data_IF_711091804033
#
_entry.id   IF_711091804033
#
_cell.length_a   1.000
_cell.length_b   1.000
_cell.length_c   1.000
_cell.angle_alpha   90.00
_cell.angle_beta   90.00
_cell.angle_gamma   90.00
#
_symmetry.space_group_name_H-M   'P 1'
#
loop_
_entity.id
_entity.type
_entity.pdbx_description
1 polymer ?
#
# COMPACT_ATOMS: atom_id res chain seq x y z
N UNK A 1 -53.43 26.79 -3.85
CA UNK A 1 -51.81 26.40 -4.31
C UNK A 1 -51.04 26.20 -3.20
N UNK A 2 -50.79 24.90 -3.40
CA UNK A 2 -49.77 24.13 -2.66
C UNK A 2 -48.38 24.18 -3.10
N UNK A 3 -47.40 25.11 -2.37
CA UNK A 3 -46.28 24.79 -2.85
C UNK A 3 -45.79 23.71 -2.75
N UNK A 4 -45.31 22.97 -4.12
CA UNK A 4 -44.24 21.62 -4.10
C UNK A 4 -42.91 22.31 -3.76
N UNK A 5 -42.43 21.66 -2.76
CA UNK A 5 -41.25 21.77 -1.76
C UNK A 5 -40.41 20.27 -3.16
N UNK A 6 -39.86 21.08 -4.10
CA UNK A 6 -38.79 19.98 -4.83
C UNK A 6 -37.65 19.80 -3.61
N UNK A 7 -37.75 18.64 -3.17
CA UNK A 7 -36.19 18.96 -1.98
C UNK A 7 -34.87 18.26 -3.60
N UNK A 8 -34.22 19.56 -3.43
CA UNK A 8 -32.96 19.03 -4.35
C UNK A 8 -32.22 17.95 -3.46
N UNK A 9 -32.37 16.68 -4.18
CA UNK A 9 -31.08 16.04 -3.67
C UNK A 9 -30.37 16.51 -3.73
N UNK A 10 -29.08 16.82 -2.43
CA UNK A 10 -27.57 16.23 -2.97
C UNK A 10 -27.09 15.53 -3.22
N UNK A 11 -26.16 15.81 -4.30
CA UNK A 11 -25.24 14.67 -4.74
C UNK A 11 -24.61 13.92 -4.07
N UNK A 12 -25.08 12.49 -3.22
CA UNK A 12 -24.00 11.99 -2.83
C UNK A 12 -22.74 12.01 -2.75
N UNK A 13 -21.92 11.89 -1.78
CA UNK A 13 -20.50 12.10 -1.77
C UNK A 13 -20.19 10.74 -2.42
N UNK A 14 -19.25 11.58 -3.68
CA UNK A 14 -18.42 10.59 -4.39
C UNK A 14 -17.55 9.68 -3.97
N UNK A 15 -17.15 8.73 -3.87
CA UNK A 15 -15.73 7.78 -3.04
C UNK A 15 -14.66 7.60 -4.47
N UNK A 16 -13.84 8.63 -3.97
CA UNK A 16 -12.48 8.75 -4.68
C UNK A 16 -12.02 7.23 -4.46
N UNK A 17 -11.56 6.60 -5.88
CA UNK A 17 -11.05 5.34 -6.27
C UNK A 17 -9.81 5.86 -6.58
N UNK A 18 -8.74 4.93 -6.02
CA UNK A 18 -7.50 4.54 -6.40
C UNK A 18 -7.11 3.78 -7.62
N UNK A 19 -6.87 4.14 -8.81
CA UNK A 19 -6.30 3.86 -10.19
C UNK A 19 -4.95 3.59 -10.30
N UNK A 20 -4.29 2.02 -10.46
CA UNK A 20 -3.48 1.88 -10.60
C UNK A 20 -2.88 1.31 -12.51
N UNK A 21 -2.02 2.08 -13.06
CA UNK A 21 -1.58 1.57 -14.39
C UNK A 21 -0.55 1.18 -13.80
N UNK A 22 0.06 -0.47 -14.57
CA UNK A 22 1.16 -0.43 -14.53
C UNK A 22 2.49 -0.21 -15.82
N UNK A 23 3.53 0.17 -15.16
CA UNK A 23 4.68 0.91 -16.03
C UNK A 23 5.45 0.28 -16.84
N UNK A 24 6.06 -1.16 -15.73
CA UNK A 24 7.20 -1.16 -15.70
C UNK A 24 7.51 -2.94 -14.48
N UNK A 25 7.86 -3.71 -15.13
CA UNK A 25 8.28 -4.85 -14.21
C UNK A 25 9.50 -5.61 -13.78
N UNK A 26 10.31 -5.45 -13.34
CA UNK A 26 11.31 -5.90 -12.52
C UNK A 26 11.30 -7.50 -12.41
N UNK A 27 12.26 -8.11 -12.53
CA UNK A 27 12.99 -9.35 -12.20
C UNK A 27 13.81 -9.87 -10.97
N UNK A 28 13.14 -10.33 -9.80
CA UNK A 28 14.15 -10.82 -8.93
C UNK A 28 14.57 -11.57 -9.06
N UNK A 29 15.73 -11.83 -8.94
CA UNK A 29 17.08 -12.87 -9.29
C UNK A 29 16.33 -13.96 -8.58
N UNK A 30 16.41 -15.36 -9.15
CA UNK A 30 16.11 -16.87 -7.99
C UNK A 30 16.91 -16.77 -6.56
N UNK A 31 16.01 -17.24 -5.72
CA UNK A 31 16.22 -17.72 -4.51
C UNK A 31 16.87 -16.28 -3.98
N UNK A 32 16.59 -15.30 -4.38
CA UNK A 32 16.25 -13.55 -3.04
C UNK A 32 14.89 -13.85 -2.78
N UNK A 33 14.35 -13.71 -1.55
CA UNK A 33 13.80 -13.02 -0.67
C UNK A 33 13.68 -11.65 -0.84
N UNK A 34 12.78 -11.11 -0.92
CA UNK A 34 12.70 -9.39 -0.79
C UNK A 34 12.18 -9.13 0.62
N UNK A 35 13.20 -8.00 1.15
CA UNK A 35 12.45 -7.73 2.50
C UNK A 35 12.10 -6.44 2.68
N UNK A 36 12.53 -5.36 1.29
CA UNK A 36 11.69 -4.82 1.53
C UNK A 36 12.08 -4.18 0.30
N UNK A 37 11.75 -2.46 -0.39
CA UNK A 37 12.38 -2.01 -1.51
C UNK A 37 12.10 0.00 -0.91
N UNK A 38 13.14 0.76 -1.85
CA UNK A 38 12.47 2.03 -1.46
C UNK A 38 12.31 2.58 -3.37
N UNK A 39 11.81 3.48 -3.75
CA UNK A 39 11.56 4.46 -4.66
C UNK A 39 12.65 5.73 -4.78
N UNK A 40 13.18 6.30 -5.77
CA UNK A 40 13.52 7.46 -5.56
C UNK A 40 12.33 8.38 -6.40
N UNK A 41 11.92 9.60 -5.50
CA UNK A 41 10.87 10.16 -5.78
C UNK A 41 11.01 10.63 -7.14
N UNK A 42 11.89 11.23 -7.83
CA UNK A 42 11.79 10.97 -9.44
C UNK A 42 11.15 9.61 -10.36
N UNK A 43 11.17 8.64 -9.58
CA UNK A 43 10.40 7.04 -9.99
C UNK A 43 11.69 6.46 -10.98
N UNK A 44 12.88 6.99 -11.00
CA UNK A 44 13.78 6.30 -12.14
C UNK A 44 14.56 5.10 -11.47
N UNK A 45 14.52 5.19 -10.32
CA UNK A 45 15.27 4.47 -9.27
C UNK A 45 14.61 3.06 -8.57
N UNK A 46 14.92 2.02 -8.55
CA UNK A 46 14.25 1.21 -7.25
C UNK A 46 15.43 0.25 -6.43
N UNK A 47 15.86 0.51 -5.51
CA UNK A 47 16.40 -0.33 -4.48
C UNK A 47 15.30 -1.11 -4.15
N UNK A 48 16.10 -2.62 -3.94
CA UNK A 48 15.34 -3.64 -3.20
C UNK A 48 16.21 -4.46 -2.10
N UNK A 49 16.16 -4.52 -0.52
CA UNK A 49 16.81 -5.45 -0.41
C UNK A 49 16.47 -7.27 0.09
N UNK A 50 17.47 -7.72 0.43
CA UNK A 50 16.91 -8.93 0.84
C UNK A 50 16.79 -9.23 1.83
N UNK A 51 15.52 -10.29 2.40
CA UNK A 51 15.73 -10.85 3.84
C UNK A 51 16.82 -11.01 4.51
N UNK A 52 17.46 -12.29 3.87
CA UNK A 52 18.21 -13.15 4.55
C UNK A 52 19.38 -13.46 4.28
N UNK A 53 19.83 -12.28 3.23
CA UNK A 53 21.35 -11.77 2.13
C UNK A 53 21.84 -10.52 2.69
N UNK A 54 23.05 -10.17 2.76
CA UNK A 54 23.35 -9.02 2.90
C UNK A 54 23.67 -8.27 1.11
N UNK A 55 22.46 -8.32 0.32
CA UNK A 55 22.35 -8.00 -0.51
C UNK A 55 21.72 -7.09 -1.19
N UNK A 56 21.82 -6.35 -2.02
CA UNK A 56 20.48 -4.87 -2.01
C UNK A 56 20.95 -4.37 -3.95
N UNK A 57 19.25 -4.75 -4.40
CA UNK A 57 19.43 -4.79 -5.83
C UNK A 57 19.03 -3.54 -6.81
N UNK A 58 19.64 -2.74 -7.13
CA UNK A 58 19.45 -1.64 -7.70
C UNK A 58 19.46 -2.03 -9.47
N UNK A 59 17.80 -1.06 -9.41
CA UNK A 59 17.29 -1.29 -10.63
C UNK A 59 17.34 0.52 -11.32
N UNK A 60 18.17 0.34 -12.31
CA UNK A 60 18.61 1.46 -12.74
C UNK A 60 17.45 1.44 -14.45
N UNK A 61 16.52 2.98 -14.71
CA UNK A 61 15.68 3.06 -15.46
C UNK A 61 14.93 1.94 -15.65
N UNK A 62 14.88 1.42 -17.20
CA UNK A 62 13.40 0.83 -17.61
C UNK A 62 14.26 -0.67 -18.00
N UNK A 63 15.37 -1.13 -17.68
CA UNK A 63 15.90 -2.65 -17.19
C UNK A 63 15.32 -3.31 -16.47
N UNK A 64 15.29 -4.82 -17.18
CA UNK A 64 14.31 -5.76 -16.42
C UNK A 64 15.63 -6.01 -15.10
N UNK A 65 16.55 -6.45 -14.94
CA UNK A 65 18.07 -6.56 -14.42
C UNK A 65 18.79 -6.05 -13.45
N UNK A 66 18.76 -6.06 -12.50
CA UNK A 66 19.36 -5.43 -11.46
C UNK A 66 20.81 -4.93 -11.50
N UNK A 67 21.08 -4.26 -10.74
CA UNK A 67 23.00 -4.20 -10.53
C UNK A 67 22.79 -5.03 -9.18
N UNK A 68 23.91 -5.93 -8.92
CA UNK A 68 23.34 -6.24 -7.31
C UNK A 68 24.88 -5.85 -6.78
N UNK A 69 24.62 -4.99 -5.42
CA UNK A 69 25.41 -5.00 -4.82
C UNK A 69 25.34 -5.61 -3.11
N UNK A 70 26.75 -5.79 -2.87
CA UNK A 70 26.78 -6.68 -1.65
C UNK A 70 27.62 -5.49 -0.82
N UNK A 71 26.46 -5.79 0.31
CA UNK A 71 26.95 -4.64 1.72
C UNK A 71 27.73 -5.54 2.68
N UNK A 72 28.35 -4.82 3.54
CA UNK A 72 29.16 -5.48 4.97
C UNK A 72 28.41 -5.75 6.05
N UNK A 73 26.67 -5.72 5.95
CA UNK A 73 25.95 -6.06 7.06
C UNK A 73 24.44 -6.29 6.21
N UNK A 74 23.78 -7.15 6.92
CA UNK A 74 22.39 -7.57 6.13
C UNK A 74 21.88 -5.74 6.54
N UNK A 75 20.50 -5.74 5.63
CA UNK A 75 19.70 -4.83 5.47
C UNK A 75 18.55 -5.16 6.19
N UNK A 76 18.05 -4.70 7.15
CA UNK A 76 16.76 -4.87 7.94
C UNK A 76 16.07 -4.50 7.28
N UNK A 77 14.59 -4.61 6.71
CA UNK A 77 13.02 -4.25 6.90
C UNK A 77 12.78 -4.66 8.21
N UNK A 78 11.38 -4.11 8.70
CA UNK A 78 11.56 -3.87 10.07
C UNK A 78 10.25 -5.51 9.80
N UNK A 79 10.76 -6.26 10.16
CA UNK A 79 9.60 -7.57 10.65
C UNK A 79 8.30 -7.68 11.47
N UNK A 80 8.28 -6.34 12.18
CA UNK A 80 6.68 -6.77 12.68
C UNK A 80 6.29 -5.17 13.01
N UNK A 81 7.18 -4.18 12.35
CA UNK A 81 6.69 -2.64 12.31
C UNK A 81 7.11 -2.51 10.61
N UNK A 82 6.16 -1.72 10.41
CA UNK A 82 6.49 -1.11 9.08
C UNK A 82 6.58 0.65 9.33
N UNK A 83 7.42 0.75 8.88
CA UNK A 83 7.97 2.88 9.20
C UNK A 83 8.02 3.11 7.53
N UNK A 84 6.85 3.59 7.16
CA UNK A 84 6.65 4.61 6.15
C UNK A 84 6.55 6.11 6.51
N UNK A 85 7.00 7.21 4.93
CA UNK A 85 6.88 8.47 5.43
C UNK A 85 5.80 8.62 4.37
N UNK A 86 5.12 9.80 5.48
CA UNK A 86 3.79 10.12 4.73
C UNK A 86 4.31 11.93 4.73
N UNK A 87 4.69 12.34 3.89
CA UNK A 87 5.06 13.84 3.42
C UNK A 87 5.60 13.94 4.52
N UNK A 88 5.56 15.07 5.67
CA UNK A 88 6.14 15.50 6.79
C UNK A 88 5.91 14.22 7.96
N UNK A 89 5.00 13.43 7.75
CA UNK A 89 4.81 12.50 8.89
C UNK A 89 5.42 11.34 8.83
N UNK A 90 5.26 10.18 9.42
CA UNK A 90 5.54 8.98 9.76
C UNK A 90 4.19 8.07 9.89
N UNK A 91 4.32 7.15 8.81
CA UNK A 91 3.21 6.02 8.76
C UNK A 91 3.61 4.50 10.43
N UNK A 92 3.05 4.20 11.36
CA UNK A 92 3.84 3.41 11.95
C UNK A 92 2.63 2.31 12.15
N UNK A 93 3.02 0.96 11.93
CA UNK A 93 1.56 0.21 11.72
C UNK A 93 2.85 -1.30 12.19
N UNK A 94 1.71 -1.93 12.88
CA UNK A 94 2.31 -3.32 13.70
C UNK A 94 1.69 -4.08 12.46
N UNK A 95 2.40 -5.59 12.24
CA UNK A 95 2.29 -6.74 11.54
C UNK A 95 0.90 -7.48 11.95
N UNK A 96 0.51 -7.60 13.34
CA UNK A 96 -0.05 -8.34 14.05
C UNK A 96 -1.27 -7.45 14.28
N UNK A 97 -2.61 -8.25 14.33
CA UNK A 97 -3.69 -8.01 15.16
C UNK A 97 -3.60 -6.64 15.96
N UNK A 98 -3.85 -5.48 16.13
CA UNK A 98 -5.20 -5.27 15.59
C UNK A 98 -5.18 -4.47 13.86
N UNK A 99 -4.10 -4.16 13.54
CA UNK A 99 -3.61 -3.89 11.79
C UNK A 99 -3.40 -2.31 11.75
N UNK A 100 -3.82 -1.54 12.93
CA UNK A 100 -3.74 -0.37 12.98
C UNK A 100 -2.92 0.55 12.46
N UNK A 101 -2.70 1.49 11.49
CA UNK A 101 -1.51 2.65 11.23
C UNK A 101 -1.79 3.74 11.93
N UNK A 102 -0.80 4.29 12.70
CA UNK A 102 -1.06 5.54 12.89
C UNK A 102 -0.15 6.18 12.20
N UNK A 103 -0.52 7.69 11.95
CA UNK A 103 0.31 8.66 11.24
C UNK A 103 0.50 9.63 12.43
N UNK A 104 1.94 9.77 12.89
CA UNK A 104 2.90 10.57 13.70
C UNK A 104 3.46 11.25 13.40
N UNK A 105 3.13 13.12 13.60
CA UNK A 105 3.56 14.29 12.84
C UNK A 105 5.27 14.17 13.23
N UNK A 106 6.00 14.95 12.91
CA UNK A 106 7.18 15.33 13.58
C UNK A 106 7.67 15.13 14.52
N UNK A 107 6.72 16.19 15.21
CA UNK A 107 6.56 16.43 16.88
C UNK A 107 6.49 15.25 17.72
N UNK A 108 5.89 13.70 17.20
CA UNK A 108 5.76 12.87 18.08
C UNK A 108 4.40 12.40 17.97
N UNK A 109 3.66 13.65 17.91
CA UNK A 109 1.90 13.41 18.26
C UNK A 109 1.38 12.79 17.32
N UNK A 110 0.37 11.80 17.70
CA UNK A 110 -0.71 10.86 16.74
C UNK A 110 -1.64 12.02 16.30
N UNK A 111 -1.65 12.26 14.37
CA UNK A 111 -2.53 12.90 14.26
C UNK A 111 -3.07 12.12 13.51
N UNK A 112 -3.70 11.02 13.35
CA UNK A 112 -4.63 10.24 12.48
C UNK A 112 -4.78 8.65 13.34
N UNK A 113 -5.52 7.61 13.67
CA UNK A 113 -5.04 6.42 13.42
C UNK A 113 -6.28 6.15 12.58
N UNK A 114 -6.12 5.14 11.65
CA UNK A 114 -6.24 4.39 10.67
C UNK A 114 -7.13 2.92 11.32
N UNK A 115 -7.92 2.27 11.11
CA UNK A 115 -8.18 0.74 11.52
C UNK A 115 -9.33 0.36 10.57
N UNK A 116 -8.81 -0.97 10.09
CA UNK A 116 -10.14 -1.88 9.16
C UNK A 116 -11.08 -1.57 9.95
N UNK A 117 -11.92 -1.47 9.65
CA UNK A 117 -13.42 -0.73 9.86
C UNK A 117 -14.30 -2.63 9.91
N UNK A 118 -13.62 -3.22 8.73
CA UNK A 118 -14.07 -4.70 8.65
C UNK A 118 -13.52 -5.68 8.78
N UNK A 119 -13.82 -7.28 9.30
CA UNK A 119 -12.90 -8.20 9.02
C UNK A 119 -12.94 -8.86 6.86
N UNK A 120 -12.04 -9.19 6.32
CA UNK A 120 -11.97 -9.62 5.88
C UNK A 120 -12.99 -11.03 5.43
N UNK A 121 -13.36 -11.29 6.06
CA UNK A 121 -14.57 -12.54 6.07
C UNK A 121 -15.69 -12.41 5.97
N UNK A 122 -16.03 -11.49 5.72
CA UNK A 122 -17.96 -11.25 5.81
C UNK A 122 -18.57 -11.55 6.78
N UNK A 123 -18.64 -11.93 7.93
CA UNK A 123 -19.42 -12.30 9.33
C UNK A 123 -18.73 -11.45 10.24
N UNK A 124 -20.17 -11.27 11.23
CA UNK A 124 -20.18 -10.21 12.63
C UNK A 124 -19.09 -10.41 13.70
N UNK A 125 -17.71 -10.68 13.14
CA UNK A 125 -17.10 -10.68 14.06
C UNK A 125 -16.22 -9.40 14.73
N UNK A 126 -15.36 -9.20 15.37
CA UNK A 126 -14.82 -7.93 15.85
C UNK A 126 -13.26 -8.23 15.59
N UNK A 127 -12.64 -9.77 15.47
CA UNK A 127 -11.14 -9.97 15.50
C UNK A 127 -10.60 -10.64 14.74
N UNK A 128 -9.94 -10.12 13.04
CA UNK A 128 -9.17 -10.15 12.13
C UNK A 128 -8.82 -11.89 12.72
N UNK A 129 -8.86 -12.95 11.72
CA UNK A 129 -8.54 -14.11 11.71
C UNK A 129 -7.29 -14.32 11.94
N UNK A 130 -6.19 -15.33 13.18
CA UNK A 130 -5.22 -15.21 13.51
C UNK A 130 -4.18 -15.19 12.47
N UNK A 131 -4.36 -16.06 11.34
CA UNK A 131 -3.75 -15.79 9.87
C UNK A 131 -3.36 -14.93 9.13
N UNK A 132 -4.26 -13.73 9.34
CA UNK A 132 -3.95 -12.12 9.35
C UNK A 132 -3.52 -11.04 8.78
N UNK A 133 -2.50 -10.44 8.19
CA UNK A 133 -1.33 -10.16 8.79
C UNK A 133 -1.36 -8.98 8.36
N UNK A 134 -0.90 -7.76 8.29
CA UNK A 134 -0.78 -6.48 7.66
C UNK A 134 0.84 -6.55 6.74
N UNK A 135 0.58 -6.44 6.23
CA UNK A 135 1.94 -5.62 5.17
C UNK A 135 2.25 -4.23 5.28
N UNK A 136 3.04 -3.63 4.67
CA UNK A 136 3.35 -2.69 4.53
C UNK A 136 1.80 -1.49 4.06
N UNK A 137 1.90 -0.03 4.54
CA UNK A 137 1.09 0.51 4.48
C UNK A 137 1.55 2.30 3.64
N UNK A 138 1.52 1.89 2.25
CA UNK A 138 2.42 2.96 1.56
C UNK A 138 1.56 4.59 1.55
N UNK A 139 1.57 5.31 1.59
CA UNK A 139 1.03 6.42 1.81
C UNK A 139 0.88 7.66 0.52
N UNK A 140 0.03 7.14 -1.36
CA UNK A 140 0.15 7.94 -2.39
C UNK A 140 -0.19 9.05 -2.51
N UNK A 141 0.44 10.56 -1.31
CA UNK A 141 0.32 11.94 -0.87
C UNK A 141 -1.05 12.10 -0.42
N UNK A 142 -2.44 11.63 -0.63
CA UNK A 142 -3.84 11.80 -0.72
C UNK A 142 -4.69 10.95 0.42
N UNK A 143 -3.90 9.83 0.92
CA UNK A 143 -4.29 8.33 1.44
C UNK A 143 -3.59 7.64 2.01
N UNK A 144 -3.66 6.51 2.70
CA UNK A 144 -3.18 5.48 2.87
C UNK A 144 -3.51 4.46 1.96
N UNK A 145 -2.78 3.21 1.43
CA UNK A 145 -3.16 1.87 1.21
C UNK A 145 -2.41 1.26 2.34
N UNK A 146 -3.57 0.31 2.82
CA UNK A 146 -2.85 -0.87 3.33
C UNK A 146 -3.66 -2.46 2.87
N UNK A 147 -2.53 -3.12 2.94
CA UNK A 147 -2.70 -4.36 2.53
C UNK A 147 -2.94 -5.73 3.36
N UNK A 148 -3.46 -6.27 4.08
CA UNK A 148 -3.38 -7.51 4.80
C UNK A 148 -3.72 -8.97 4.23
N UNK A 149 -2.55 -9.49 4.10
CA UNK A 149 -2.82 -10.78 3.81
C UNK A 149 -3.06 -11.86 4.40
N UNK A 150 -3.83 -12.58 3.95
CA UNK A 150 -4.02 -14.52 4.65
C UNK A 150 -2.36 -14.70 4.32
N UNK A 151 -2.08 -15.64 5.11
CA UNK A 151 -0.34 -15.88 5.23
C UNK A 151 -0.72 -17.29 4.40
N UNK A 152 -1.78 -18.05 4.61
CA UNK A 152 -2.40 -19.55 4.27
C UNK A 152 -3.14 -19.82 2.91
N UNK A 153 -3.17 -18.66 2.19
CA UNK A 153 -4.00 -18.53 0.83
C UNK A 153 -3.39 -17.04 0.26
N UNK A 154 -3.75 -16.91 -0.96
CA UNK A 154 -3.08 -15.82 -1.67
C UNK A 154 -4.60 -14.29 -1.63
N UNK A 155 -5.29 -14.27 -0.47
CA UNK A 155 -6.49 -13.82 -0.60
C UNK A 155 -5.62 -12.36 0.29
N UNK A 156 -5.89 -11.28 -0.11
CA UNK A 156 -5.54 -10.10 0.53
C UNK A 156 -6.52 -9.15 0.75
N UNK A 157 -6.70 -8.61 1.13
CA UNK A 157 -7.50 -7.17 2.12
C UNK A 157 -7.08 -6.09 1.85
N UNK A 158 -7.63 -5.27 0.96
CA UNK A 158 -6.95 -3.74 0.26
C UNK A 158 -7.84 -3.06 1.30
N UNK A 159 -7.23 -2.32 1.78
CA UNK A 159 -8.09 -1.19 2.66
C UNK A 159 -7.42 0.90 2.07
N UNK A 160 -8.38 1.20 1.68
CA UNK A 160 -8.09 2.69 1.55
C UNK A 160 -8.30 3.68 2.04
N UNK A 161 -7.60 4.15 2.96
CA UNK A 161 -8.29 5.09 4.04
C UNK A 161 -7.80 6.71 3.25
N UNK A 162 -8.69 8.23 3.35
CA UNK A 162 -8.01 9.55 3.36
C UNK A 162 -7.39 9.70 4.42
N UNK A 163 -6.69 10.82 3.99
CA UNK A 163 -5.60 12.20 4.71
C UNK A 163 -6.34 12.03 6.52
N UNK A 164 -8.00 12.03 6.48
CA UNK A 164 -8.04 11.76 8.14
C UNK A 164 -7.81 10.67 8.86
N UNK A 165 -8.01 9.53 7.92
CA UNK A 165 -7.70 8.15 8.49
C UNK A 165 -9.29 7.70 8.01
N UNK A 166 -10.15 8.01 7.95
CA UNK A 166 -11.54 7.53 7.37
C UNK A 166 -11.39 6.60 6.03
N UNK A 167 -12.34 5.36 6.35
CA UNK A 167 -12.25 3.96 5.23
C UNK A 167 -13.02 4.49 3.84
N UNK A 168 -12.57 4.52 2.86
CA UNK A 168 -12.45 4.90 1.55
C UNK A 168 -13.03 4.07 1.02
N UNK A 169 -12.79 3.12 0.58
CA UNK A 169 -12.98 2.18 0.57
C UNK A 169 -12.11 0.24 1.13
N UNK A 170 -12.34 -0.55 0.33
CA UNK A 170 -12.37 -2.10 0.96
C UNK A 170 -12.10 -2.85 -0.52
N UNK A 171 -11.27 -4.12 -0.26
CA UNK A 171 -11.55 -4.76 -1.78
C UNK A 171 -10.93 -5.90 -1.35
N UNK A 172 -11.18 -7.14 -1.53
CA UNK A 172 -10.47 -8.65 -1.30
C UNK A 172 -10.28 -9.24 -2.79
N UNK A 173 -9.22 -9.18 -2.75
CA UNK A 173 -7.98 -9.89 -3.87
C UNK A 173 -7.63 -11.17 -3.80
N UNK A 174 -7.76 -11.57 -4.69
CA UNK A 174 -7.13 -13.09 -4.74
C UNK A 174 -5.86 -13.39 -5.63
N UNK A 175 -4.74 -12.69 -4.93
CA UNK A 175 -3.57 -12.56 -5.80
C UNK A 175 -2.57 -12.20 -4.80
N UNK A 176 -1.50 -12.99 -4.91
CA UNK A 176 -0.14 -12.78 -4.05
C UNK A 176 0.74 -11.67 -4.14
N UNK A 177 0.12 -10.72 -3.65
CA UNK A 177 1.43 -9.44 -3.15
C UNK A 177 1.26 -8.45 -2.06
N UNK A 178 1.48 -7.53 -1.95
CA UNK A 178 1.76 -6.31 -1.31
C UNK A 178 2.27 -5.26 -1.72
N UNK A 179 2.13 -4.34 -1.61
CA UNK A 179 2.99 -2.80 -2.02
C UNK A 179 4.37 -2.74 -1.00
N UNK A 180 5.30 -2.29 -1.44
CA UNK A 180 6.69 -2.24 -0.87
C UNK A 180 7.10 -0.82 -0.80
N UNK A 181 6.58 0.38 -1.70
CA UNK A 181 7.06 1.09 -1.98
C UNK A 181 6.51 2.27 -2.28
N UNK A 182 6.51 3.61 -2.30
CA UNK A 182 5.69 4.72 -2.85
C UNK A 182 7.02 5.86 -3.07
N UNK A 183 7.00 6.61 -4.64
CA UNK A 183 7.14 7.82 -4.72
C UNK A 183 6.31 8.68 -4.82
N UNK A 184 6.06 9.59 -3.91
CA UNK A 184 4.89 10.48 -4.45
C UNK A 184 4.68 11.93 -5.01
N UNK A 185 6.12 12.38 -5.42
CA UNK A 185 6.13 13.28 -6.54
C UNK A 185 5.85 12.42 -7.95
N UNK A 186 6.90 11.43 -8.67
CA UNK A 186 6.43 11.11 -9.59
C UNK A 186 5.02 10.09 -9.78
N UNK A 187 3.78 10.03 -8.68
CA UNK A 187 3.02 9.22 -9.07
C UNK A 187 3.13 7.79 -8.44
N UNK A 188 4.27 7.16 -8.15
CA UNK A 188 4.41 6.08 -8.43
C UNK A 188 4.41 5.10 -7.37
N UNK A 189 3.70 4.04 -7.36
CA UNK A 189 3.77 3.01 -6.34
C UNK A 189 4.25 1.99 -6.73
N UNK A 190 5.06 0.87 -6.12
CA UNK A 190 5.62 -0.66 -5.95
C UNK A 190 5.21 -1.33 -5.39
N UNK A 191 5.12 -2.83 -6.17
CA UNK A 191 4.08 -4.02 -5.26
C UNK A 191 5.32 -4.65 -5.74
N UNK A 192 5.80 -6.06 -4.84
CA UNK A 192 6.30 -7.15 -4.74
C UNK A 192 5.00 -7.82 -4.96
N UNK A 193 5.15 -9.11 -6.37
CA UNK A 193 4.16 -10.04 -6.26
C UNK A 193 5.33 -11.15 -6.51
N UNK A 194 4.66 -12.49 -6.32
CA UNK A 194 4.66 -13.58 -6.16
C UNK A 194 3.87 -14.56 -6.91
N UNK A 195 4.07 -15.19 -8.29
CA UNK A 195 3.25 -15.85 -9.02
C UNK A 195 4.17 -16.91 -9.16
N UNK A 196 4.47 -17.17 -10.45
CA UNK A 196 6.23 -18.55 -10.66
C UNK A 196 7.16 -17.62 -10.09
N UNK A 197 7.44 -16.41 -10.28
CA UNK A 197 8.67 -16.17 -10.02
C UNK A 197 7.81 -14.67 -9.19
N UNK A 198 9.15 -14.43 -8.35
CA UNK A 198 8.89 -13.37 -7.40
C UNK A 198 9.22 -11.54 -8.60
N UNK A 199 8.43 -10.42 -8.38
CA UNK A 199 8.61 -9.50 -9.32
C UNK A 199 8.85 -8.13 -8.71
N UNK A 200 9.03 -7.22 -9.01
CA UNK A 200 8.86 -5.55 -8.56
C UNK A 200 7.98 -5.10 -9.45
N UNK A 201 6.50 -5.16 -9.25
CA UNK A 201 5.79 -3.88 -10.99
C UNK A 201 5.98 -2.64 -10.17
N UNK A 202 6.15 -1.97 -11.05
CA UNK A 202 5.69 -0.08 -10.67
C UNK A 202 4.11 0.39 -11.27
N UNK A 203 3.59 1.02 -10.29
CA UNK A 203 2.25 0.94 -11.18
C UNK A 203 2.55 2.82 -11.13
N UNK A 204 2.49 3.99 -11.98
CA UNK A 204 1.60 4.75 -12.01
C UNK A 204 -0.34 4.70 -10.94
N UNK A 205 -0.36 5.82 -10.51
CA UNK A 205 -1.15 5.75 -9.43
C UNK A 205 -2.22 7.22 -9.85
N UNK A 206 -3.24 7.12 -9.42
CA UNK A 206 -4.32 8.38 -9.78
C UNK A 206 -5.20 8.34 -8.89
N UNK A 207 -5.52 9.31 -8.05
CA UNK A 207 -7.20 9.44 -7.74
C UNK A 207 -8.21 9.92 -8.97
N UNK A 208 -9.45 9.17 -8.75
CA UNK A 208 -10.48 9.16 -9.31
C UNK A 208 -11.63 9.93 -8.62
N UNK A 209 -11.72 10.64 -8.74
CA UNK A 209 -13.60 11.14 -8.75
C UNK A 209 -14.32 10.71 -9.52
N UNK A 210 -14.96 9.86 -8.83
CA UNK A 210 -16.02 8.98 -9.88
C UNK A 210 -17.20 9.73 -9.87
N UNK A 211 -17.28 10.80 -11.11
CA UNK A 211 -18.52 11.70 -12.17
C UNK A 211 -19.03 10.78 -12.07
N UNK A 212 -20.35 10.62 -11.48
CA UNK A 212 -21.86 10.30 -11.53
C UNK A 212 -22.65 10.93 -12.47
N UNK A 213 -22.21 10.07 -13.97
CA UNK A 213 -23.04 10.65 -15.03
C UNK A 213 -24.30 10.35 -14.83
N UNK A 214 -25.24 11.37 -14.32
CA UNK A 214 -26.47 10.56 -13.84
C UNK A 214 -27.41 11.26 -15.34
N UNK A 215 -27.64 9.98 -15.60
CA UNK A 215 -28.60 10.05 -16.60
C UNK A 215 -30.10 10.55 -16.41
#
# INVERSE_FOLDING_TARGET
MGADVVAASLPLPQEPVLELEEKRTHRIPPGVTVGGATLSEDGDRLLAWAADAPTVLLYDGSGSEPRTLTTSSRVVGGRFLFLAAADADALVQFRDPPHTIWRIAVNGEVVASMQPDHQPTGGEGHEPPPNWLALSAPYPGSGVIQVIADVTTDRRLLVIYDAGGDVLSHRLVSAPFGFVATASQASMIVALRTFEDSELSVYSWRWRTTNSTTF
#
